data_IF_104402870311
#
_entry.id   IF_104402870311
#
_cell.length_a   1.000
_cell.length_b   1.000
_cell.length_c   1.000
_cell.angle_alpha   90.00
_cell.angle_beta   90.00
_cell.angle_gamma   90.00
#
_symmetry.space_group_name_H-M   'P 1'
#
loop_
_entity.id
_entity.type
_entity.pdbx_description
1 polymer ?
#
# COMPACT_ATOMS: atom_id res chain seq x y z
N UNK A 1 1.51 -1.01 4.31
CA UNK A 1 2.02 -2.25 4.50
C UNK A 1 2.77 -2.03 5.79
N UNK A 2 2.72 -2.66 6.91
CA UNK A 2 3.88 -3.18 7.97
C UNK A 2 4.67 -3.91 6.81
N UNK A 3 6.30 -3.53 8.33
CA UNK A 3 7.30 -4.14 7.54
C UNK A 3 6.98 -6.02 7.57
N UNK A 4 6.24 -6.33 8.89
CA UNK A 4 5.77 -7.21 9.73
C UNK A 4 5.05 -7.74 8.26
N UNK A 5 4.03 -7.45 7.88
CA UNK A 5 3.56 -8.03 6.92
C UNK A 5 4.13 -7.90 5.54
N UNK A 6 5.03 -7.44 5.22
CA UNK A 6 5.57 -7.77 4.23
C UNK A 6 6.28 -8.98 4.01
N UNK A 7 7.33 -8.84 5.93
CA UNK A 7 8.15 -10.21 5.76
C UNK A 7 7.44 -11.69 5.70
N UNK A 8 6.34 -12.17 6.11
CA UNK A 8 5.11 -12.54 6.17
C UNK A 8 4.70 -13.31 5.05
N UNK A 9 4.34 -12.31 3.99
CA UNK A 9 3.85 -12.52 2.55
C UNK A 9 5.72 -13.06 2.03
N UNK A 10 7.00 -12.55 1.86
CA UNK A 10 8.13 -12.95 1.69
C UNK A 10 8.39 -14.31 2.20
N UNK A 11 8.08 -14.70 3.27
CA UNK A 11 8.34 -15.99 3.62
C UNK A 11 7.29 -17.14 3.13
N UNK A 12 5.95 -16.51 3.42
CA UNK A 12 4.92 -17.41 2.77
C UNK A 12 5.12 -17.41 1.09
N UNK A 13 5.28 -16.91 -0.18
CA UNK A 13 5.42 -16.90 -1.48
C UNK A 13 7.15 -17.48 -1.52
N UNK A 14 8.06 -17.30 -0.55
CA UNK A 14 9.51 -18.45 -0.76
C UNK A 14 8.89 -19.64 -0.32
N UNK A 15 8.49 -20.07 0.60
CA UNK A 15 8.10 -21.02 1.06
C UNK A 15 6.97 -21.98 0.08
N UNK A 16 5.68 -21.44 -0.50
CA UNK A 16 5.33 -21.72 -1.41
C UNK A 16 5.78 -22.32 -3.03
N UNK A 17 7.21 -21.48 -3.68
CA UNK A 17 7.84 -21.75 -4.41
C UNK A 17 8.68 -22.76 -4.28
N UNK A 18 9.46 -22.98 -3.28
CA UNK A 18 10.32 -24.23 -2.67
C UNK A 18 9.10 -25.46 -2.78
N UNK A 19 7.88 -25.67 -2.22
CA UNK A 19 7.11 -26.67 -2.38
C UNK A 19 6.78 -26.76 -3.76
N UNK A 20 6.30 -26.11 -4.41
CA UNK A 20 6.24 -26.16 -5.74
C UNK A 20 7.78 -26.37 -6.29
N UNK A 21 8.67 -26.44 -6.16
CA UNK A 21 9.61 -27.17 -6.67
C UNK A 21 10.06 -28.49 -6.30
N UNK A 22 9.52 -28.71 -5.06
CA UNK A 22 9.70 -29.92 -4.36
C UNK A 22 8.78 -30.82 -5.38
N UNK A 23 7.99 -30.51 -5.69
CA UNK A 23 6.51 -31.07 -6.35
C UNK A 23 6.84 -31.54 -7.82
N UNK A 24 7.51 -30.49 -8.25
CA UNK A 24 7.67 -30.85 -9.49
C UNK A 24 8.84 -32.00 -9.61
N UNK A 25 9.92 -31.93 -8.86
CA UNK A 25 10.83 -33.11 -8.39
C UNK A 25 10.42 -34.28 -8.29
N UNK A 26 9.31 -34.25 -7.11
CA UNK A 26 8.80 -35.83 -7.24
C UNK A 26 7.82 -36.35 -8.07
N UNK A 27 7.33 -35.13 -8.89
CA UNK A 27 6.69 -35.95 -9.92
C UNK A 27 7.95 -36.10 -11.49
N UNK A 28 8.68 -35.66 -11.65
CA UNK A 28 9.70 -35.71 -12.45
C UNK A 28 9.99 -36.85 -12.37
N UNK A 29 10.65 -37.88 -11.33
CA UNK A 29 11.12 -38.64 -10.68
C UNK A 29 10.32 -39.86 -10.32
N UNK A 30 8.83 -39.79 -10.27
CA UNK A 30 7.89 -40.23 -10.22
C UNK A 30 7.74 -40.77 -12.00
N UNK A 31 7.55 -39.96 -12.73
CA UNK A 31 7.42 -40.09 -14.17
C UNK A 31 8.67 -40.76 -14.98
N UNK A 32 9.90 -40.57 -14.10
CA UNK A 32 10.90 -41.38 -14.90
C UNK A 32 10.84 -42.88 -14.57
N UNK A 33 10.96 -43.12 -13.29
CA UNK A 33 10.87 -44.37 -12.78
C UNK A 33 10.12 -45.16 -13.17
N UNK A 34 8.75 -44.92 -13.55
CA UNK A 34 7.36 -45.27 -13.93
C UNK A 34 6.48 -45.70 -12.92
N UNK A 35 6.92 -45.10 -11.50
CA UNK A 35 6.82 -45.51 -10.16
C UNK A 35 5.79 -44.42 -9.61
N UNK A 36 4.11 -44.58 -9.99
CA UNK A 36 3.23 -43.62 -9.76
C UNK A 36 2.56 -43.34 -8.36
N UNK A 37 2.82 -42.61 -7.53
CA UNK A 37 2.93 -42.38 -6.02
C UNK A 37 2.38 -41.05 -6.08
N UNK A 38 1.61 -41.20 -4.41
CA UNK A 38 0.87 -40.26 -4.53
C UNK A 38 1.62 -39.26 -3.53
N UNK A 39 1.44 -37.29 -3.95
CA UNK A 39 2.40 -36.89 -3.70
C UNK A 39 2.55 -36.68 -2.14
N UNK A 40 3.72 -36.71 -1.36
CA UNK A 40 4.19 -37.02 -0.33
C UNK A 40 3.50 -35.51 1.01
N UNK A 41 3.13 -36.59 2.35
CA UNK A 41 2.44 -35.30 3.03
C UNK A 41 3.11 -33.95 3.62
N UNK A 42 4.18 -33.97 3.89
CA UNK A 42 5.19 -32.74 3.67
C UNK A 42 4.80 -31.74 2.59
N UNK A 43 4.90 -32.30 1.62
CA UNK A 43 4.79 -31.04 0.65
C UNK A 43 3.48 -30.75 0.41
N UNK A 44 2.89 -31.08 0.87
CA UNK A 44 1.33 -30.94 1.14
C UNK A 44 0.90 -30.03 2.26
N UNK A 45 1.60 -30.43 3.52
CA UNK A 45 1.56 -29.40 4.97
C UNK A 45 2.23 -28.41 3.99
N UNK A 46 3.68 -28.39 3.63
CA UNK A 46 4.20 -26.95 3.49
C UNK A 46 3.52 -26.15 2.41
N UNK A 47 2.90 -26.77 1.52
CA UNK A 47 1.95 -25.75 0.42
C UNK A 47 1.27 -25.24 1.24
N UNK A 48 0.09 -25.67 1.86
CA UNK A 48 -0.73 -25.06 2.63
C UNK A 48 -0.70 -23.92 3.99
N UNK A 49 0.25 -24.52 4.34
CA UNK A 49 1.12 -23.42 5.54
C UNK A 49 1.58 -21.96 4.49
N UNK A 50 2.26 -22.40 3.51
CA UNK A 50 2.52 -21.72 2.97
C UNK A 50 1.43 -20.39 2.01
N UNK A 51 0.47 -21.04 1.47
CA UNK A 51 -0.71 -20.40 1.82
C UNK A 51 -1.42 -19.26 2.55
N UNK A 52 -1.40 -20.07 3.23
CA UNK A 52 -2.37 -19.58 4.70
C UNK A 52 -1.28 -18.38 5.03
N UNK A 53 0.03 -18.41 5.38
CA UNK A 53 0.96 -17.73 5.60
C UNK A 53 0.50 -16.36 4.75
N UNK A 54 0.83 -16.52 3.46
CA UNK A 54 1.02 -15.64 2.45
C UNK A 54 -0.47 -15.35 2.36
N UNK A 55 -1.57 -15.38 2.40
CA UNK A 55 -3.18 -15.11 2.54
C UNK A 55 -3.03 -14.08 3.89
N UNK A 56 -2.86 -14.55 5.20
CA UNK A 56 -2.73 -13.58 5.89
C UNK A 56 -2.17 -12.81 6.02
N UNK A 57 -0.46 -12.64 5.29
CA UNK A 57 0.63 -11.30 5.33
C UNK A 57 -0.20 -10.70 4.32
N UNK A 58 -1.26 -10.93 3.58
CA UNK A 58 -1.96 -9.96 2.40
C UNK A 58 -2.98 -9.37 3.21
N UNK A 59 -3.35 -9.82 3.95
CA UNK A 59 -4.76 -10.04 4.59
C UNK A 59 -4.18 -8.40 5.66
N UNK A 60 -3.37 -8.43 6.68
CA UNK A 60 -2.92 -7.93 7.36
C UNK A 60 -2.18 -6.73 7.10
N UNK A 61 -1.61 -6.85 5.84
CA UNK A 61 -0.89 -5.53 4.85
C UNK A 61 -2.03 -4.70 4.34
N UNK A 62 -2.74 -5.02 3.97
CA UNK A 62 -3.97 -4.48 3.59
C UNK A 62 -4.33 -3.15 3.75
N UNK A 63 -4.34 -2.02 2.91
CA UNK A 63 -4.81 -0.64 3.81
C UNK A 63 -6.38 -0.56 4.11
N UNK A 64 -6.83 -0.13 5.22
CA UNK A 64 -7.99 -0.09 5.69
C UNK A 64 -8.93 0.87 4.78
N UNK A 65 -10.62 -0.12 4.69
CA UNK A 65 -11.10 0.43 3.93
C UNK A 65 -11.57 1.73 3.79
N UNK A 66 -12.24 2.64 2.92
CA UNK A 66 -12.32 4.08 2.65
C UNK A 66 -13.53 4.34 2.94
N UNK A 67 -14.32 5.28 3.89
CA UNK A 67 -15.69 5.58 3.61
C UNK A 67 -16.30 5.37 2.34
N UNK A 68 -17.54 5.24 2.08
CA UNK A 68 -18.27 5.04 1.53
C UNK A 68 -19.07 6.31 0.47
N UNK A 69 -19.36 7.16 1.94
CA UNK A 69 -19.58 8.89 1.84
C UNK A 69 -19.08 9.66 1.41
N UNK A 70 -19.01 10.55 0.14
CA UNK A 70 -17.81 11.46 -0.06
C UNK A 70 -17.45 12.29 1.22
N UNK A 71 -18.54 12.67 1.59
CA UNK A 71 -18.30 14.22 2.91
C UNK A 71 -17.71 13.26 4.13
N UNK A 72 -17.76 12.19 4.44
CA UNK A 72 -16.72 11.86 5.31
C UNK A 72 -15.39 11.16 4.86
N UNK A 73 -15.44 10.72 3.99
CA UNK A 73 -14.35 10.72 2.85
C UNK A 73 -13.14 11.90 3.07
N UNK A 74 -14.15 12.86 2.02
CA UNK A 74 -13.21 14.16 2.15
C UNK A 74 -12.73 14.96 3.47
N UNK A 75 -13.73 15.23 4.44
CA UNK A 75 -13.34 15.26 6.10
C UNK A 75 -12.34 14.74 6.84
N UNK A 76 -12.58 13.32 6.41
CA UNK A 76 -11.19 12.56 6.69
C UNK A 76 -10.21 13.10 6.51
N UNK A 77 -9.42 13.09 4.89
CA UNK A 77 -8.53 13.82 3.86
C UNK A 77 -8.14 15.45 4.39
N UNK A 78 -8.98 16.17 4.72
CA UNK A 78 -8.65 17.67 4.99
C UNK A 78 -8.38 17.20 6.57
N UNK A 79 -8.59 16.70 7.36
CA UNK A 79 -8.60 16.75 8.85
C UNK A 79 -6.80 16.20 9.02
N UNK A 80 -6.60 14.68 8.11
CA UNK A 80 -5.34 14.51 8.12
C UNK A 80 -4.08 14.92 7.05
N UNK A 81 -4.87 15.99 6.82
CA UNK A 81 -3.27 16.74 5.92
C UNK A 81 -3.22 15.70 4.36
N UNK A 82 -4.16 14.77 4.59
CA UNK A 82 -3.79 13.93 3.03
C UNK A 82 -3.76 14.73 1.83
N UNK A 83 -3.49 13.89 0.89
CA UNK A 83 -3.51 15.00 -0.50
C UNK A 83 -4.73 14.49 -1.19
N UNK A 84 -5.64 15.49 -1.21
CA UNK A 84 -7.08 15.85 -2.04
C UNK A 84 -6.56 15.54 -3.24
N UNK A 85 -7.49 14.72 -3.88
CA UNK A 85 -6.84 14.13 -5.66
C UNK A 85 -8.38 15.90 -6.49
N UNK A 86 -8.60 16.49 -5.99
CA UNK A 86 -9.31 17.04 -6.27
C UNK A 86 -8.58 18.56 -5.78
N UNK A 87 -7.93 18.53 -5.11
CA UNK A 87 -7.31 19.92 -4.83
C UNK A 87 -7.06 21.02 -6.08
N UNK A 88 -6.80 20.57 -7.28
CA UNK A 88 -6.35 21.59 -8.34
C UNK A 88 -7.91 21.89 -9.21
N UNK A 89 -9.13 21.28 -8.44
CA UNK A 89 -10.36 22.22 -9.16
C UNK A 89 -10.76 23.10 -8.26
N UNK A 90 -10.57 22.68 -6.85
CA UNK A 90 -10.57 23.41 -5.85
C UNK A 90 -9.88 24.65 -5.69
N UNK A 91 -8.77 25.03 -5.74
CA UNK A 91 -7.53 25.70 -5.05
C UNK A 91 -7.57 26.92 -6.27
N UNK A 92 -8.31 26.18 -8.01
CA UNK A 92 -8.27 26.75 -9.43
C UNK A 92 -7.32 27.85 -9.72
N UNK A 93 -6.44 27.83 -9.48
CA UNK A 93 -4.94 28.36 -9.26
C UNK A 93 -4.95 29.28 -10.84
N UNK A 94 -5.72 29.10 -11.70
CA UNK A 94 -5.88 29.33 -13.19
C UNK A 94 -6.65 30.46 -13.33
N UNK A 95 -7.30 30.60 -12.13
CA UNK A 95 -8.37 31.88 -11.88
C UNK A 95 -8.30 32.77 -10.76
N UNK A 96 -7.01 32.42 -10.09
CA UNK A 96 -6.21 33.52 -8.87
C UNK A 96 -5.92 34.37 -9.54
N UNK A 97 -6.44 35.50 -8.68
CA UNK A 97 -5.79 36.69 -9.17
C UNK A 97 -4.21 37.26 -8.44
N UNK A 98 -3.39 37.02 -9.59
CA UNK A 98 -2.52 37.34 -9.04
C UNK A 98 -1.65 38.55 -8.65
N UNK A 99 -2.68 39.84 -9.30
CA UNK A 99 -2.12 40.76 -8.79
C UNK A 99 -2.88 41.44 -7.64
N UNK A 100 -4.02 40.90 -7.23
CA UNK A 100 -4.33 40.91 -6.10
C UNK A 100 -3.38 40.39 -4.55
N UNK A 101 -3.60 39.56 -5.06
CA UNK A 101 -2.48 38.67 -4.29
C UNK A 101 -1.25 39.77 -3.82
N UNK A 102 -0.23 39.61 -4.74
CA UNK A 102 0.97 40.00 -4.69
C UNK A 102 0.89 41.87 -4.13
N UNK A 103 -0.36 42.25 -4.12
CA UNK A 103 -0.73 43.57 -3.67
C UNK A 103 -0.49 42.97 -1.79
N UNK A 104 -1.31 42.31 -1.55
CA UNK A 104 -1.90 41.63 -0.16
C UNK A 104 -0.35 41.22 0.41
N UNK A 105 0.58 40.61 0.32
CA UNK A 105 1.59 40.37 0.55
C UNK A 105 2.57 41.48 0.82
N UNK A 106 2.64 42.01 -0.63
CA UNK A 106 3.24 43.35 -0.22
C UNK A 106 2.97 44.75 0.77
N UNK A 107 1.89 44.72 1.48
CA UNK A 107 0.98 45.29 2.25
C UNK A 107 1.34 44.61 3.95
N UNK A 108 1.33 43.15 3.80
CA UNK A 108 2.05 42.61 4.78
C UNK A 108 3.09 42.28 5.25
N UNK A 109 3.71 42.54 4.55
CA UNK A 109 5.36 42.26 4.53
C UNK A 109 6.01 43.60 4.95
N UNK A 110 5.31 44.86 4.77
CA UNK A 110 5.68 46.30 5.12
C UNK A 110 5.12 46.18 6.69
N UNK A 111 4.04 45.63 6.75
CA UNK A 111 3.80 45.85 8.60
C UNK A 111 4.50 44.65 9.35
N UNK A 112 4.99 43.61 8.68
CA UNK A 112 5.71 43.21 9.85
C UNK A 112 7.61 43.91 10.12
N UNK A 113 7.62 44.41 8.79
CA UNK A 113 9.11 45.30 9.07
C UNK A 113 9.15 46.22 9.84
N UNK A 114 7.57 46.82 9.97
CA UNK A 114 7.19 48.08 10.93
C UNK A 114 7.33 47.45 12.28
N UNK A 115 6.54 46.42 12.74
CA UNK A 115 5.84 45.70 14.08
C UNK A 115 7.81 45.23 14.52
N UNK A 116 8.95 45.11 13.98
CA UNK A 116 10.21 44.50 13.97
C UNK A 116 11.00 46.02 14.32
N UNK A 117 10.76 47.22 13.90
CA UNK A 117 11.24 48.30 14.05
C UNK A 117 10.73 49.30 15.79
N UNK A 118 10.03 48.69 16.03
CA UNK A 118 9.03 49.04 17.51
C UNK A 118 9.40 48.34 18.71
#
# INVERSE_FOLDING_TARGET
MSLFSQILVLVGVLSLFHAAYSAHEFSTLSTKLHKPAPLPLDIKLETLVSVLMACFGLILGSDPLKPVSWSAWAGKIEREGQPNPFRGLEERMGFMDIRAQRSEFSNWARQQGKTSKS
#
